data_IF_619479911234
#
_entry.id   IF_619479911234
#
_cell.length_a   1.000
_cell.length_b   1.000
_cell.length_c   1.000
_cell.angle_alpha   90.00
_cell.angle_beta   90.00
_cell.angle_gamma   90.00
#
_symmetry.space_group_name_H-M   'P 1'
#
loop_
_entity.id
_entity.type
_entity.pdbx_description
1 polymer ?
#
# COMPACT_ATOMS: atom_id res chain seq x y z
N UNK A 1 12.76 -16.31 15.53
CA UNK A 1 12.24 -14.86 15.18
C UNK A 1 12.14 -13.77 14.04
N UNK A 2 11.34 -13.70 13.35
CA UNK A 2 11.78 -13.59 11.76
C UNK A 2 11.74 -12.34 11.70
N UNK A 3 12.65 -11.44 11.31
CA UNK A 3 12.38 -9.71 10.89
C UNK A 3 11.51 -9.86 9.62
N UNK A 4 10.07 -9.04 10.12
CA UNK A 4 9.43 -8.37 9.38
C UNK A 4 9.14 -7.17 8.72
N UNK A 5 9.75 -6.87 7.14
CA UNK A 5 10.34 -6.79 6.09
C UNK A 5 10.59 -6.43 5.03
N UNK A 6 10.92 -5.98 4.30
CA UNK A 6 11.67 -6.09 3.03
C UNK A 6 13.12 -7.07 3.28
N UNK A 7 13.53 -8.31 3.52
CA UNK A 7 15.03 -8.15 3.99
C UNK A 7 16.02 -8.18 3.48
N UNK A 8 15.69 -8.49 2.26
CA UNK A 8 16.74 -8.44 0.94
C UNK A 8 16.82 -7.60 -0.17
N UNK A 9 15.85 -6.74 -0.24
CA UNK A 9 15.25 -6.40 -0.99
C UNK A 9 14.63 -4.39 -0.69
N UNK A 10 14.38 -3.82 -1.89
CA UNK A 10 13.36 -2.65 -1.63
C UNK A 10 11.90 -2.96 -1.88
N UNK A 11 11.01 -2.04 -0.68
CA UNK A 11 10.04 -1.85 -1.05
C UNK A 11 9.91 -0.79 -1.95
N UNK A 12 8.62 -1.55 -3.02
CA UNK A 12 8.02 -0.36 -4.18
C UNK A 12 6.64 -0.56 -3.92
N UNK A 13 5.89 0.11 -4.79
CA UNK A 13 4.44 -0.26 -5.00
C UNK A 13 4.27 0.47 -6.48
N UNK A 14 3.61 -0.84 -7.01
CA UNK A 14 3.34 -0.85 -8.21
C UNK A 14 1.93 -0.77 -8.57
N UNK A 15 1.47 0.91 -9.52
CA UNK A 15 -0.08 0.88 -9.76
C UNK A 15 -0.32 0.23 -10.68
N UNK A 16 -1.67 -0.03 -10.64
CA UNK A 16 -2.21 -0.74 -11.62
C UNK A 16 -3.93 0.71 -11.60
N UNK A 17 -3.44 1.55 -12.98
CA UNK A 17 -4.32 2.16 -13.28
C UNK A 17 -5.94 1.56 -12.90
N UNK A 18 -7.20 1.72 -12.46
CA UNK A 18 -8.72 1.64 -12.97
C UNK A 18 -9.20 -0.06 -12.86
N UNK A 19 -7.59 -0.37 -11.25
CA UNK A 19 -7.98 -1.59 -11.00
C UNK A 19 -8.69 -1.58 -9.16
N UNK A 20 -9.35 -2.96 -9.21
CA UNK A 20 -9.74 -3.12 -7.73
C UNK A 20 -9.41 -4.43 -7.32
N UNK A 21 -9.29 -4.41 -6.14
CA UNK A 21 -8.89 -6.11 -5.83
C UNK A 21 -10.39 -6.28 -4.51
N UNK A 22 -11.67 -6.94 -4.68
CA UNK A 22 -12.73 -6.92 -4.35
C UNK A 22 -12.62 -8.64 -3.11
N UNK A 23 -12.95 -7.88 -1.91
CA UNK A 23 -13.60 -8.95 -1.22
C UNK A 23 -12.26 -9.16 0.26
N UNK A 24 -11.52 -8.22 -0.28
CA UNK A 24 -9.68 -8.13 0.64
C UNK A 24 -9.57 -7.17 1.46
N UNK A 25 -10.54 -5.84 1.44
CA UNK A 25 -10.42 -4.68 2.48
C UNK A 25 -10.58 -5.05 3.82
N UNK A 26 -9.65 -4.47 4.74
CA UNK A 26 -9.05 -4.37 5.61
C UNK A 26 -9.46 -3.43 6.62
N UNK A 27 -9.03 -2.51 6.40
CA UNK A 27 -8.95 -0.57 6.45
C UNK A 27 -9.33 0.34 5.94
N UNK A 28 -10.22 0.86 6.25
CA UNK A 28 -10.43 2.51 5.27
C UNK A 28 -10.38 3.62 6.09
N UNK A 29 -9.20 4.43 4.97
CA UNK A 29 -9.43 5.67 5.85
C UNK A 29 -9.86 6.61 4.87
N UNK A 30 -10.60 7.48 5.83
CA UNK A 30 -11.33 8.29 5.14
C UNK A 30 -10.62 9.61 5.00
N UNK A 31 -10.94 10.68 3.43
CA UNK A 31 -10.18 11.97 3.48
C UNK A 31 -8.63 11.55 3.53
N UNK A 32 -7.87 11.05 2.71
CA UNK A 32 -6.89 10.39 2.77
C UNK A 32 -6.64 11.22 1.74
N UNK A 33 -5.14 11.82 1.49
CA UNK A 33 -4.45 11.54 0.48
C UNK A 33 -3.55 10.52 0.01
N UNK A 34 -3.53 10.20 -1.34
CA UNK A 34 -2.86 9.16 -1.68
C UNK A 34 -1.42 9.02 -0.81
N UNK A 35 -0.65 9.76 -0.42
CA UNK A 35 0.74 9.85 0.46
C UNK A 35 0.26 8.76 1.73
N UNK A 36 -0.95 9.12 2.26
CA UNK A 36 -1.23 8.69 3.38
C UNK A 36 -1.22 7.31 3.36
N UNK A 37 -1.61 6.66 2.32
CA UNK A 37 -2.27 5.19 2.04
C UNK A 37 -0.78 4.60 2.06
N UNK A 38 0.28 5.11 0.90
CA UNK A 38 1.58 4.59 0.85
C UNK A 38 2.24 4.34 2.16
N UNK A 39 2.27 5.22 3.06
CA UNK A 39 3.04 5.72 4.56
C UNK A 39 2.10 4.35 5.61
N UNK A 40 0.46 4.37 5.52
CA UNK A 40 0.08 3.38 6.06
C UNK A 40 0.28 1.84 5.77
N UNK A 41 -0.03 1.84 4.68
CA UNK A 41 0.84 0.64 3.69
C UNK A 41 1.72 -0.42 4.22
N UNK A 42 2.93 0.90 4.13
CA UNK A 42 4.58 0.68 4.33
C UNK A 42 4.87 0.02 6.45
N UNK A 43 4.05 1.10 6.76
CA UNK A 43 4.12 1.11 8.49
C UNK A 43 3.70 -0.57 8.73
N UNK A 44 2.56 -0.81 8.35
CA UNK A 44 2.01 -1.80 8.47
C UNK A 44 3.13 -3.22 8.74
N UNK A 45 3.98 -3.18 7.46
CA UNK A 45 4.90 -4.09 7.13
C UNK A 45 5.47 -3.72 8.34
N UNK A 46 6.22 -3.00 8.82
CA UNK A 46 7.48 -2.43 10.35
C UNK A 46 6.51 -3.15 11.68
N UNK A 47 5.28 -2.85 11.64
CA UNK A 47 4.63 -3.70 12.79
C UNK A 47 5.08 -4.67 12.60
N UNK A 48 4.34 -5.51 14.07
CA UNK A 48 3.83 -6.91 13.73
C UNK A 48 2.60 -7.25 13.01
N UNK A 49 2.00 -6.24 12.64
CA UNK A 49 0.51 -6.65 12.07
C UNK A 49 0.82 -6.20 10.44
N UNK A 50 1.60 -7.24 9.41
CA UNK A 50 1.97 -7.53 9.04
C UNK A 50 0.42 -7.57 7.58
N UNK A 51 -0.74 -6.60 7.84
CA UNK A 51 -1.77 -6.69 7.48
C UNK A 51 -2.35 -5.75 6.03
N UNK A 52 -1.25 -5.14 5.28
CA UNK A 52 -1.38 -4.76 4.60
C UNK A 52 -0.66 -5.21 3.13
N UNK A 53 -1.21 -5.90 2.37
CA UNK A 53 -0.35 -5.73 0.91
C UNK A 53 -0.37 -6.02 -0.14
N UNK A 54 -1.89 -5.08 -0.19
CA UNK A 54 -2.06 -3.64 -1.28
C UNK A 54 -2.97 -3.35 -0.62
N UNK A 55 -3.11 -1.73 -1.54
CA UNK A 55 -4.39 -0.46 -1.18
C UNK A 55 -4.61 -0.39 -2.50
N UNK A 56 -6.02 0.57 -2.40
CA UNK A 56 -6.75 0.90 -3.23
C UNK A 56 -6.96 2.41 -3.27
N UNK A 57 -7.12 3.50 -3.71
CA UNK A 57 -7.19 4.93 -3.55
C UNK A 57 -8.31 5.52 -4.69
N UNK A 58 -9.45 5.41 -4.17
CA UNK A 58 -10.52 5.91 -4.57
C UNK A 58 -10.76 7.43 -4.67
N UNK A 59 -10.23 8.21 -5.77
CA UNK A 59 -9.85 9.90 -6.28
C UNK A 59 -11.24 10.74 -5.24
N UNK A 60 -12.05 9.92 -6.47
CA UNK A 60 -13.75 10.89 -6.10
C UNK A 60 -14.17 11.08 -4.25
N UNK A 61 -13.72 10.44 -3.25
CA UNK A 61 -14.23 10.58 -2.31
C UNK A 61 -13.27 10.43 -1.21
N UNK A 62 -11.48 10.61 -2.42
CA UNK A 62 -10.77 10.90 -0.89
C UNK A 62 -10.15 9.22 0.03
N UNK A 63 -10.68 8.14 -0.73
CA UNK A 63 -10.75 6.97 0.44
C UNK A 63 -9.77 6.02 0.12
N UNK A 64 -9.03 5.73 0.89
CA UNK A 64 -8.16 4.69 0.90
C UNK A 64 -8.14 3.42 1.46
N UNK A 65 -8.29 2.21 1.01
CA UNK A 65 -8.65 1.13 1.17
C UNK A 65 -7.51 -0.23 1.22
N UNK A 66 -6.78 -0.03 2.64
CA UNK A 66 -6.06 -1.27 2.91
C UNK A 66 -6.63 -2.82 2.52
N UNK A 67 -5.68 -3.15 2.02
CA UNK A 67 -6.42 -4.90 1.67
C UNK A 67 -5.41 -5.81 2.48
N UNK A 68 -5.45 -6.86 3.19
CA UNK A 68 -4.79 -7.77 3.21
C UNK A 68 -4.19 -8.86 2.42
N UNK A 69 -4.81 -8.40 1.22
CA UNK A 69 -4.04 -9.73 0.01
C UNK A 69 -3.68 -8.64 -1.18
N UNK A 70 -3.30 -9.74 -2.36
CA UNK A 70 -2.79 -8.98 -2.87
C UNK A 70 -3.65 -9.98 -4.36
N UNK A 71 -3.08 -8.71 -5.78
CA UNK A 71 -3.50 -9.78 -6.91
C UNK A 71 -2.82 -10.95 -7.44
N UNK A 72 -1.55 -11.20 -6.83
CA UNK A 72 -0.62 -11.91 -6.71
C UNK A 72 -1.34 -13.46 -5.76
N UNK A 73 -1.38 -13.23 -4.55
CA UNK A 73 -2.19 -14.30 -3.73
C UNK A 73 -3.95 -14.34 -4.37
N UNK A 74 -4.47 -13.23 -4.92
CA UNK A 74 -6.49 -13.40 -5.26
C UNK A 74 -6.45 -12.81 -6.60
N UNK A 75 -5.73 -13.64 -7.67
CA UNK A 75 -5.84 -13.18 -9.09
C UNK A 75 -6.97 -13.08 -9.39
N UNK A 76 -8.12 -13.99 -9.14
CA UNK A 76 -9.39 -13.85 -9.54
C UNK A 76 -10.26 -13.04 -9.09
N UNK A 77 -9.85 -11.99 -8.15
CA UNK A 77 -10.64 -11.05 -7.72
C UNK A 77 -10.10 -9.82 -7.75
N UNK A 78 -9.01 -9.77 -8.71
CA UNK A 78 -8.87 -8.81 -9.29
C UNK A 78 -9.13 -8.34 -10.45
N UNK A 79 -9.42 -7.40 -10.88
CA UNK A 79 -10.90 -6.60 -11.71
C UNK A 79 -10.40 -5.38 -12.12
N UNK A 80 -10.37 -4.98 -13.77
CA UNK A 80 -11.05 -3.43 -14.33
C UNK A 80 -11.82 -3.27 -13.78
N UNK A 81 -11.91 -2.08 -13.26
CA UNK A 81 -13.04 -1.00 -12.75
C UNK A 81 -13.06 0.47 -14.02
N UNK A 82 -14.19 -0.07 -14.85
CA UNK A 82 -14.53 1.11 -16.00
C UNK A 82 -15.04 1.82 -15.80
N UNK A 83 -16.22 1.79 -14.47
CA UNK A 83 -17.09 2.57 -14.09
C UNK A 83 -16.55 4.07 -13.00
N UNK A 84 -17.35 5.08 -13.05
CA UNK A 84 -16.95 5.68 -11.72
C UNK A 84 -17.22 4.94 -10.84
N UNK A 85 -16.37 5.32 -9.42
CA UNK A 85 -15.70 6.23 -9.23
C UNK A 85 -13.97 5.49 -9.50
N UNK A 86 -13.43 6.87 -10.05
CA UNK A 86 -12.17 6.52 -10.58
C UNK A 86 -11.60 6.14 -9.35
N UNK A 87 -10.65 5.10 -9.37
CA UNK A 87 -9.85 4.51 -8.67
C UNK A 87 -8.67 3.71 -9.11
N UNK A 88 -7.31 3.75 -8.59
CA UNK A 88 -6.30 3.08 -8.89
C UNK A 88 -5.71 1.92 -7.57
N UNK A 89 -5.52 0.85 -7.79
CA UNK A 89 -4.94 -0.35 -7.09
C UNK A 89 -3.16 -0.23 -6.90
N UNK A 90 -2.67 -0.71 -5.73
CA UNK A 90 -0.77 -0.20 -5.49
C UNK A 90 -0.97 -1.64 -4.70
N UNK A 91 -0.05 -2.50 -5.48
CA UNK A 91 0.86 -3.44 -5.22
C UNK A 91 1.45 -3.08 -4.37
N UNK A 92 2.21 -3.74 -2.96
CA UNK A 92 3.06 -3.76 -1.78
C UNK A 92 4.16 -5.11 -2.61
N UNK A 93 5.51 -4.68 -3.21
CA UNK A 93 6.27 -5.42 -3.76
C UNK A 93 7.66 -5.35 -3.12
N UNK A 94 8.25 -6.78 -2.72
CA UNK A 94 9.63 -6.14 -2.47
C UNK A 94 10.35 -6.67 -3.75
N UNK A 95 11.11 -5.64 -4.66
CA UNK A 95 12.15 -5.73 -5.15
C UNK A 95 13.79 -6.17 -4.74
N UNK A 96 14.34 -7.19 -5.58
CA UNK A 96 15.67 -7.38 -5.63
C UNK A 96 16.15 -5.96 -6.01
N UNK A 97 17.18 -5.23 -5.35
CA UNK A 97 17.96 -3.98 -5.93
C UNK A 97 19.73 -5.01 -6.22
N UNK A 98 20.02 -4.96 -7.27
CA UNK A 98 21.07 -5.48 -7.22
C UNK A 98 22.50 -4.16 -7.71
N UNK A 99 22.56 -3.35 -7.16
CA UNK A 99 23.04 -1.60 -7.24
C UNK A 99 22.41 -0.66 -5.57
N UNK A 100 23.55 0.32 -5.49
CA UNK A 100 23.05 0.78 -4.33
C UNK A 100 22.32 1.86 -4.26
N UNK A 101 21.46 1.80 -3.32
CA UNK A 101 20.35 2.88 -3.07
C UNK A 101 20.26 4.18 -3.23
N UNK A 102 20.39 4.75 -4.52
CA UNK A 102 19.94 6.44 -4.75
C UNK A 102 18.88 6.72 -4.92
N UNK A 103 17.82 6.61 -3.49
CA UNK A 103 16.54 6.68 -3.34
C UNK A 103 16.39 7.63 -2.64
N UNK A 104 15.58 9.22 -2.87
CA UNK A 104 14.85 10.32 -2.82
C UNK A 104 13.75 9.83 -1.25
N UNK A 105 14.67 9.44 0.43
CA UNK A 105 13.75 8.89 1.16
C UNK A 105 12.61 9.84 1.80
N UNK A 106 11.28 9.97 1.57
CA UNK A 106 10.31 10.40 2.48
C UNK A 106 9.48 9.52 2.51
N UNK A 107 9.90 8.55 3.53
CA UNK A 107 8.89 7.65 4.26
C UNK A 107 9.37 8.00 5.55
N UNK A 108 10.20 8.34 6.00
CA UNK A 108 11.10 8.11 7.43
C UNK A 108 10.56 9.33 8.41
N UNK A 109 10.27 10.53 7.90
CA UNK A 109 9.59 11.55 8.83
C UNK A 109 8.63 11.73 8.62
N UNK A 110 7.38 10.28 7.96
CA UNK A 110 5.87 10.69 8.94
C UNK A 110 5.95 10.16 10.18
N UNK A 111 6.49 9.73 11.05
CA UNK A 111 6.15 8.75 12.17
C UNK A 111 6.94 9.41 13.71
N UNK A 112 7.43 10.77 12.95
CA UNK A 112 8.40 11.57 14.25
C UNK A 112 7.78 12.89 14.50
N UNK A 113 6.61 12.90 13.60
CA UNK A 113 5.71 14.40 14.06
C UNK A 113 4.78 13.27 15.15
N UNK A 114 4.88 13.46 16.20
CA UNK A 114 4.36 13.19 17.37
C UNK A 114 2.89 13.37 17.22
N UNK A 115 1.40 12.42 17.47
CA UNK A 115 0.29 12.41 18.15
C UNK A 115 0.60 12.29 19.12
N UNK A 116 0.65 13.78 19.15
CA UNK A 116 0.28 14.12 20.62
C UNK A 116 -1.43 15.04 20.97
N UNK A 117 -2.01 14.56 22.03
CA UNK A 117 -2.99 14.79 21.84
C UNK A 117 -3.66 16.53 21.73
#
# INVERSE_FOLDING_TARGET
METRGCRHGRLVFRRFANHVLVGFADVVIRKASIYNCFCACASAMMHSDDNCRSFMFFYDSNECILNKASRLSHPSNFALETKAPRVDYFDRVCEHVNEPANLPGKCVDALTSTCTT
#
